data_IF_316342796273
#
_entry.id   IF_316342796273
#
_cell.length_a   1.000
_cell.length_b   1.000
_cell.length_c   1.000
_cell.angle_alpha   90.00
_cell.angle_beta   90.00
_cell.angle_gamma   90.00
#
_symmetry.space_group_name_H-M   'P 1'
#
loop_
_entity.id
_entity.type
_entity.pdbx_description
1 polymer ?
#
# COMPACT_ATOMS: atom_id res chain seq x y z
N UNK A 1 -2.16 -17.03 -17.44
CA UNK A 1 -1.22 -16.25 -17.99
C UNK A 1 0.18 -16.33 -18.18
N UNK A 2 1.31 -15.84 -18.95
CA UNK A 2 2.23 -16.28 -19.06
C UNK A 2 3.60 -15.60 -17.91
N UNK A 3 4.18 -16.32 -17.16
CA UNK A 3 4.75 -15.63 -16.07
C UNK A 3 5.74 -14.25 -16.49
N UNK A 4 6.19 -14.10 -17.85
CA UNK A 4 6.97 -13.33 -18.57
C UNK A 4 6.12 -11.92 -18.35
N UNK A 5 5.14 -12.37 -18.98
CA UNK A 5 3.72 -11.05 -19.50
C UNK A 5 3.13 -10.67 -18.10
N UNK A 6 3.05 -11.30 -16.75
CA UNK A 6 2.48 -11.17 -15.42
C UNK A 6 3.73 -10.05 -14.67
N UNK A 7 5.03 -10.83 -14.98
CA UNK A 7 6.32 -10.07 -14.46
C UNK A 7 6.33 -8.12 -14.99
N UNK A 8 6.25 -7.86 -16.32
CA UNK A 8 5.98 -7.11 -17.25
C UNK A 8 5.17 -6.23 -16.98
N UNK A 9 3.90 -6.74 -17.45
CA UNK A 9 2.22 -6.20 -16.39
C UNK A 9 2.54 -5.74 -15.00
N UNK A 10 3.31 -6.72 -13.70
CA UNK A 10 3.46 -5.87 -12.63
C UNK A 10 4.61 -4.62 -12.90
N UNK A 11 5.87 -4.69 -13.56
CA UNK A 11 6.41 -4.03 -13.25
C UNK A 11 5.85 -2.46 -13.77
N UNK A 12 5.32 -2.56 -14.61
CA UNK A 12 4.71 -1.02 -15.51
C UNK A 12 3.64 -0.20 -14.06
N UNK A 13 2.76 -0.84 -13.82
CA UNK A 13 1.68 -1.02 -13.02
C UNK A 13 2.45 -0.57 -11.61
N UNK A 14 3.61 -1.23 -11.34
CA UNK A 14 4.86 -0.38 -10.03
C UNK A 14 5.07 0.62 -10.31
N UNK A 15 5.57 0.82 -11.25
CA UNK A 15 6.29 2.33 -11.87
C UNK A 15 5.30 3.54 -12.02
N UNK A 16 3.84 3.29 -12.29
CA UNK A 16 3.10 3.80 -12.33
C UNK A 16 2.16 4.30 -10.96
N UNK A 17 1.81 3.39 -10.29
CA UNK A 17 1.39 3.55 -9.10
C UNK A 17 2.63 3.89 -7.94
N UNK A 18 3.74 3.87 -8.18
CA UNK A 18 4.40 4.94 -7.26
C UNK A 18 5.19 6.02 -7.82
N UNK A 19 4.93 6.52 -8.99
CA UNK A 19 4.47 7.67 -9.25
C UNK A 19 3.95 9.11 -8.85
N UNK A 20 4.58 9.86 -7.72
CA UNK A 20 4.41 10.78 -7.32
C UNK A 20 4.96 12.13 -8.31
N UNK A 21 3.89 13.18 -8.77
CA UNK A 21 3.95 14.06 -8.98
C UNK A 21 4.74 15.42 -8.48
N UNK A 22 5.66 15.88 -8.77
CA UNK A 22 6.49 16.48 -8.69
C UNK A 22 5.72 18.03 -7.58
N UNK A 23 4.43 18.54 -8.52
CA UNK A 23 3.92 19.92 -8.16
C UNK A 23 3.21 19.63 -6.64
N UNK A 24 3.02 18.11 -6.06
CA UNK A 24 2.43 18.00 -5.00
C UNK A 24 3.46 18.42 -3.83
N UNK A 25 4.51 18.23 -3.61
CA UNK A 25 5.34 19.11 -2.56
C UNK A 25 5.22 20.20 -2.65
N UNK A 26 4.84 21.14 -3.30
CA UNK A 26 4.63 22.74 -2.84
C UNK A 26 3.06 22.51 -2.86
N UNK A 27 2.37 21.90 -3.02
CA UNK A 27 0.94 21.65 -3.11
C UNK A 27 0.57 21.27 -1.54
N UNK A 28 1.25 20.56 -1.21
CA UNK A 28 1.15 19.88 0.65
C UNK A 28 1.87 20.44 1.55
N UNK A 29 2.76 21.34 1.13
CA UNK A 29 3.90 22.28 1.88
C UNK A 29 4.65 20.76 2.45
N UNK A 30 5.08 20.64 2.11
CA UNK A 30 6.18 18.92 2.59
C UNK A 30 7.34 20.30 2.65
N UNK A 31 7.62 19.27 4.21
CA UNK A 31 8.58 19.97 5.04
C UNK A 31 9.79 19.49 5.19
N UNK A 32 11.42 19.50 5.36
CA UNK A 32 11.99 19.13 6.17
C UNK A 32 12.12 19.39 7.72
N UNK A 33 11.57 18.50 8.26
CA UNK A 33 11.36 19.15 9.74
C UNK A 33 10.51 17.93 10.81
N UNK A 34 10.67 18.34 12.04
CA UNK A 34 9.90 17.54 13.07
C UNK A 34 8.36 17.41 13.02
N UNK A 35 8.18 18.94 13.37
CA UNK A 35 6.49 19.67 13.73
C UNK A 35 6.45 20.88 13.36
N UNK A 36 4.65 21.01 13.30
CA UNK A 36 5.00 22.08 12.87
C UNK A 36 4.18 23.14 14.42
N UNK A 37 4.29 24.59 14.13
CA UNK A 37 4.19 25.30 14.93
C UNK A 37 3.03 25.15 16.37
N UNK A 38 1.83 24.73 15.87
CA UNK A 38 0.48 24.11 16.38
C UNK A 38 0.90 22.28 17.23
N UNK A 39 2.03 22.04 17.06
CA UNK A 39 2.80 20.86 17.86
C UNK A 39 2.14 19.44 17.08
N UNK A 40 1.75 19.53 15.61
CA UNK A 40 1.13 18.98 15.16
C UNK A 40 2.27 17.96 14.16
N UNK A 41 2.04 16.82 13.61
CA UNK A 41 3.23 16.47 13.18
C UNK A 41 3.30 17.36 11.36
N UNK A 42 4.78 17.28 11.19
CA UNK A 42 5.06 17.74 9.75
C UNK A 42 5.21 16.74 8.47
N UNK A 43 4.08 17.49 7.21
CA UNK A 43 4.17 16.45 6.34
C UNK A 43 6.02 16.29 5.59
N UNK A 44 6.43 15.05 5.68
CA UNK A 44 7.57 15.04 5.40
C UNK A 44 8.03 14.56 4.00
N UNK A 45 6.91 13.47 3.54
CA UNK A 45 6.65 12.70 2.32
C UNK A 45 5.94 12.76 1.63
N UNK A 46 5.58 12.35 0.58
CA UNK A 46 4.63 11.80 0.00
C UNK A 46 4.64 10.23 -0.01
N UNK A 47 2.93 9.35 -0.48
CA UNK A 47 3.20 8.28 -0.25
C UNK A 47 1.78 8.18 -1.21
N UNK A 48 1.86 7.07 -2.00
CA UNK A 48 0.25 6.50 -2.56
C UNK A 48 -0.34 5.21 -1.85
N UNK A 49 1.03 4.41 -1.32
CA UNK A 49 0.79 3.36 -0.50
C UNK A 49 0.05 3.29 0.48
N UNK A 50 0.20 4.11 1.66
CA UNK A 50 -1.14 3.70 2.51
C UNK A 50 -1.34 5.10 3.60
N UNK A 51 -1.96 4.97 4.15
CA UNK A 51 -2.57 6.37 4.92
C UNK A 51 -3.35 5.86 6.40
N UNK A 52 -3.03 6.35 7.21
CA UNK A 52 -3.11 6.57 8.41
C UNK A 52 -4.46 7.76 8.79
N UNK A 53 -5.35 7.67 9.01
CA UNK A 53 -6.29 9.36 9.68
C UNK A 53 -6.75 8.50 11.05
N UNK A 54 -6.43 9.19 11.86
CA UNK A 54 -6.48 9.35 13.51
C UNK A 54 -7.67 10.84 14.07
N UNK A 55 -7.47 11.84 12.69
CA UNK A 55 -8.39 12.89 13.25
C UNK A 55 -9.12 13.53 11.69
N UNK A 56 -10.18 14.18 12.25
CA UNK A 56 -11.08 15.01 11.38
C UNK A 56 -10.62 16.46 11.48
N UNK A 57 -10.82 17.54 10.20
CA UNK A 57 -10.53 18.70 10.48
C UNK A 57 -12.28 19.32 11.04
N UNK A 58 -12.01 19.84 11.68
CA UNK A 58 -13.37 21.15 11.87
C UNK A 58 -13.69 22.48 11.28
N UNK A 59 -15.17 22.63 11.26
CA UNK A 59 -14.94 23.62 10.41
C UNK A 59 -14.92 24.97 11.50
N UNK A 60 -13.85 26.36 10.77
CA UNK A 60 -13.75 26.94 11.64
C UNK A 60 -12.52 26.60 12.46
N UNK A 61 -11.73 25.62 12.30
CA UNK A 61 -10.48 25.09 12.74
C UNK A 61 -10.24 24.31 13.72
N UNK A 62 -8.52 23.72 13.79
CA UNK A 62 -8.91 22.42 14.62
C UNK A 62 -8.72 20.95 14.06
N UNK A 63 -8.48 20.48 15.37
CA UNK A 63 -8.30 18.78 15.33
C UNK A 63 -9.33 17.73 16.13
N UNK A 64 -9.91 17.23 15.81
CA UNK A 64 -11.05 16.08 16.49
C UNK A 64 -10.47 15.01 16.25
N UNK A 65 -9.68 14.26 17.51
CA UNK A 65 -9.62 12.51 17.40
C UNK A 65 -10.88 12.06 16.71
N UNK A 66 -10.40 10.90 15.59
CA UNK A 66 -11.27 9.53 16.09
C UNK A 66 -10.98 8.43 15.84
N UNK A 67 -11.88 7.30 15.71
CA UNK A 67 -11.15 6.26 15.49
C UNK A 67 -10.01 5.79 14.23
N UNK A 68 -8.68 5.48 15.01
CA UNK A 68 -7.81 5.46 13.65
C UNK A 68 -8.41 4.47 12.56
N UNK A 69 -8.02 5.04 11.46
CA UNK A 69 -8.01 4.10 10.16
C UNK A 69 -7.30 3.88 9.23
N UNK A 70 -6.53 2.61 8.63
CA UNK A 70 -5.59 2.44 7.76
C UNK A 70 -6.15 2.05 6.49
N UNK A 71 -5.72 2.81 5.45
CA UNK A 71 -5.59 2.30 4.16
C UNK A 71 -4.54 1.96 3.33
N UNK A 72 -4.71 1.26 3.00
CA UNK A 72 -3.70 0.45 1.61
C UNK A 72 -4.49 0.85 0.31
N UNK A 73 -3.42 1.60 -0.09
CA UNK A 73 -4.05 1.98 -1.45
C UNK A 73 -5.71 2.58 -1.75
N UNK A 74 -5.63 3.03 -0.79
CA UNK A 74 -7.29 4.01 -0.85
C UNK A 74 -7.92 2.39 -0.52
N UNK A 75 -7.87 1.65 -0.12
CA UNK A 75 -8.85 0.72 0.51
C UNK A 75 -8.74 0.59 1.98
N UNK A 76 -9.97 0.70 2.70
CA UNK A 76 -10.33 0.47 4.38
C UNK A 76 -9.56 -1.01 4.56
N UNK A 77 -8.34 -0.86 5.29
CA UNK A 77 -7.65 -2.45 5.73
C UNK A 77 -9.36 -3.20 6.50
N UNK A 78 -9.62 -2.50 7.42
CA UNK A 78 -11.02 -3.59 8.07
C UNK A 78 -11.77 -4.06 6.94
N UNK A 79 -12.02 -3.22 5.44
CA UNK A 79 -13.50 -4.12 4.69
C UNK A 79 -12.25 -5.64 4.09
N UNK A 80 -10.97 -4.97 4.14
CA UNK A 80 -10.13 -6.05 3.82
C UNK A 80 -9.88 -7.27 4.00
N UNK A 81 -9.91 -7.27 5.76
CA UNK A 81 -9.79 -8.48 6.30
C UNK A 81 -11.01 -9.21 6.65
N UNK A 82 -11.85 -8.04 6.65
CA UNK A 82 -13.75 -8.61 6.71
C UNK A 82 -13.82 -9.71 5.68
N UNK A 83 -13.35 -9.23 4.72
CA UNK A 83 -13.61 -9.91 3.44
C UNK A 83 -12.77 -11.49 3.30
N UNK A 84 -11.49 -11.18 3.60
CA UNK A 84 -10.93 -12.14 3.62
C UNK A 84 -11.35 -13.50 4.63
N UNK A 85 -11.46 -12.92 5.83
CA UNK A 85 -12.26 -13.58 6.96
C UNK A 85 -13.21 -14.29 6.57
N UNK A 86 -14.82 -13.44 6.09
CA UNK A 86 -15.50 -13.99 5.29
C UNK A 86 -15.71 -14.87 4.65
N UNK A 87 -14.40 -15.26 3.34
CA UNK A 87 -14.55 -16.14 2.29
C UNK A 87 -13.76 -17.22 2.86
N UNK A 88 -13.17 -16.90 4.15
CA UNK A 88 -12.17 -18.36 4.73
C UNK A 88 -10.75 -18.41 4.14
N UNK A 89 -10.42 -17.17 3.63
CA UNK A 89 -8.94 -17.69 2.08
C UNK A 89 -8.00 -16.94 3.10
N UNK A 90 -6.94 -17.08 2.72
CA UNK A 90 -5.43 -16.34 2.87
C UNK A 90 -5.55 -15.14 1.87
N UNK A 91 -5.00 -14.06 2.94
CA UNK A 91 -5.08 -12.46 1.73
C UNK A 91 -3.68 -12.19 1.84
N UNK A 92 -2.18 -12.70 2.31
CA UNK A 92 -1.37 -12.10 2.16
C UNK A 92 -0.90 -11.86 0.26
N UNK A 93 -1.11 -12.76 -0.60
CA UNK A 93 -0.62 -12.70 -1.54
C UNK A 93 -1.38 -11.50 -2.62
N UNK A 94 -2.63 -11.49 -2.01
CA UNK A 94 -3.79 -10.65 -2.41
C UNK A 94 -3.52 -8.75 -1.91
N UNK A 95 -2.84 -8.77 -0.75
CA UNK A 95 -2.46 -7.53 -0.10
C UNK A 95 -1.22 -7.40 -0.58
N UNK A 96 -0.24 -8.17 -0.72
CA UNK A 96 0.75 -8.09 -1.57
C UNK A 96 0.91 -7.36 -3.13
N UNK A 97 0.13 -8.12 -3.82
CA UNK A 97 -0.55 -7.71 -4.78
C UNK A 97 -1.04 -6.28 -4.84
N UNK A 98 -1.92 -5.72 -4.40
CA UNK A 98 -2.43 -4.43 -3.92
C UNK A 98 -1.46 -3.69 -3.89
N UNK A 99 -0.62 -3.73 -2.62
CA UNK A 99 0.10 -2.86 -2.57
C UNK A 99 1.29 -2.28 -3.58
N UNK A 100 2.04 -3.63 -4.42
CA UNK A 100 2.76 -3.24 -5.48
C UNK A 100 2.40 -2.68 -6.68
N UNK A 101 1.31 -3.19 -7.50
CA UNK A 101 -0.09 -2.50 -8.35
C UNK A 101 -0.49 -1.95 -8.11
N UNK A 102 -1.18 -1.40 -6.70
CA UNK A 102 -2.36 -0.32 -6.78
C UNK A 102 -3.56 -0.46 -6.75
N UNK A 103 -3.66 -1.84 -7.29
CA UNK A 103 -4.83 -2.64 -7.04
C UNK A 103 -5.38 -3.44 -6.63
N UNK A 104 -6.61 -4.43 -6.71
CA UNK A 104 -6.83 -5.95 -6.37
C UNK A 104 -6.40 -6.72 -7.73
N UNK A 105 -6.11 -7.44 -7.34
CA UNK A 105 -6.36 -8.69 -8.54
C UNK A 105 -7.66 -9.50 -8.62
N UNK A 106 -7.64 -9.97 -10.02
CA UNK A 106 -8.50 -10.59 -10.25
C UNK A 106 -8.20 -11.86 -10.00
N UNK A 107 -9.21 -13.10 -10.07
CA UNK A 107 -8.78 -14.44 -9.61
C UNK A 107 -8.15 -14.83 -10.47
N UNK A 108 -7.56 -14.82 -11.75
CA UNK A 108 -6.62 -15.42 -12.62
C UNK A 108 -5.17 -14.40 -11.91
N UNK A 109 -5.51 -13.23 -11.91
CA UNK A 109 -4.25 -12.28 -11.75
C UNK A 109 -3.59 -12.81 -10.31
N UNK A 110 -4.68 -12.93 -9.27
CA UNK A 110 -3.60 -13.28 -7.93
C UNK A 110 -3.59 -15.21 -8.09
N UNK A 111 -4.03 -16.02 -8.86
CA UNK A 111 -3.60 -17.33 -8.86
C UNK A 111 -2.22 -17.87 -9.54
N UNK A 112 -1.73 -16.55 -10.14
CA UNK A 112 -0.79 -16.43 -11.47
C UNK A 112 0.38 -15.75 -10.64
N UNK A 113 0.14 -15.29 -9.60
CA UNK A 113 1.03 -14.36 -9.14
C UNK A 113 1.30 -15.23 -7.54
N UNK A 114 0.55 -16.18 -7.21
CA UNK A 114 0.32 -17.01 -6.10
C UNK A 114 2.06 -17.83 -6.68
N UNK A 115 1.85 -18.81 -7.66
CA UNK A 115 2.49 -19.20 -8.25
C UNK A 115 3.83 -18.76 -8.38
N UNK A 116 4.34 -17.47 -9.14
CA UNK A 116 5.39 -16.81 -9.43
C UNK A 116 5.75 -16.72 -7.81
N UNK A 117 5.19 -15.83 -7.15
CA UNK A 117 5.76 -16.13 -5.56
C UNK A 117 6.30 -17.14 -5.15
N UNK A 118 5.67 -18.71 -4.85
CA UNK A 118 5.91 -20.09 -4.85
C UNK A 118 7.54 -20.68 -5.25
N UNK A 119 7.23 -20.07 -6.98
CA UNK A 119 8.22 -20.52 -7.61
C UNK A 119 9.76 -20.13 -7.16
N UNK A 120 9.85 -18.94 -6.79
CA UNK A 120 10.83 -17.41 -6.23
C UNK A 120 11.35 -18.43 -4.81
N UNK A 121 10.29 -18.86 -3.82
CA UNK A 121 10.52 -19.20 -2.81
C UNK A 121 11.77 -20.19 -2.29
N UNK A 122 12.37 -20.60 -3.09
CA UNK A 122 13.46 -21.62 -2.81
C UNK A 122 14.54 -21.10 -2.59
N UNK A 123 15.11 -21.39 -1.43
CA UNK A 123 15.95 -20.84 -0.57
C UNK A 123 17.34 -21.64 -1.38
N UNK A 124 18.34 -20.70 -1.80
CA UNK A 124 19.80 -21.65 -1.81
C UNK A 124 20.14 -22.11 -0.82
N UNK A 125 21.09 -23.54 -1.20
CA UNK A 125 21.71 -24.17 -0.16
C UNK A 125 22.38 -22.94 0.91
N UNK A 126 23.12 -22.14 0.40
CA UNK A 126 24.10 -21.07 1.13
C UNK A 126 23.44 -20.92 2.17
N UNK A 127 21.92 -20.39 2.21
CA UNK A 127 21.33 -19.26 2.79
C UNK A 127 20.51 -20.59 3.81
N UNK A 128 20.43 -21.64 3.75
CA UNK A 128 20.01 -22.86 4.68
C UNK A 128 21.18 -22.89 5.75
N UNK A 129 22.31 -22.25 5.60
CA UNK A 129 23.56 -22.57 6.59
C UNK A 129 24.11 -22.04 7.31
N UNK A 130 23.49 -21.03 7.30
CA UNK A 130 23.21 -19.53 8.61
C UNK A 130 22.59 -19.43 8.76
#
# INVERSE_FOLDING_TARGET
MKKEYLIYKLSEEMKEATRIDNELFPKFDVKRGLRNEDGTGVLVGLTKIGNVVGYERIPGGGLKPIPGKLFYRGYDVEDISHAIIKEKRFGFEEVAYLLLSGRLPDKEELASFCELINDNMALEQKTKMN
#
